data_IF_469570213641
#
_entry.id   IF_469570213641
#
_cell.length_a   1.000
_cell.length_b   1.000
_cell.length_c   1.000
_cell.angle_alpha   90.00
_cell.angle_beta   90.00
_cell.angle_gamma   90.00
#
_symmetry.space_group_name_H-M   'P 1'
#
loop_
_entity.id
_entity.type
_entity.pdbx_description
1 polymer ?
#
# COMPACT_ATOMS: atom_id res chain seq x y z
N UNK A 1 -32.59 6.35 32.04
CA UNK A 1 -33.63 6.62 30.59
C UNK A 1 -33.09 6.76 29.55
N UNK A 2 -32.94 5.57 28.70
CA UNK A 2 -32.42 5.32 27.67
C UNK A 2 -34.01 6.23 26.77
N UNK A 3 -33.10 6.89 25.93
CA UNK A 3 -33.42 8.21 24.73
C UNK A 3 -34.71 7.10 23.65
N UNK A 4 -35.39 8.15 23.12
CA UNK A 4 -36.71 7.09 22.83
C UNK A 4 -35.81 6.80 21.38
N UNK A 5 -35.19 7.41 21.09
CA UNK A 5 -33.83 7.01 19.59
C UNK A 5 -33.58 5.80 19.87
N UNK A 6 -32.78 5.89 21.19
CA UNK A 6 -31.96 4.51 21.60
C UNK A 6 -32.74 3.30 21.47
N UNK A 7 -33.83 3.49 22.02
CA UNK A 7 -34.53 1.87 21.91
C UNK A 7 -35.27 1.59 20.91
N UNK A 8 -35.41 2.52 19.36
CA UNK A 8 -36.05 2.37 18.20
C UNK A 8 -34.93 1.83 17.38
N UNK A 9 -33.74 2.26 17.74
CA UNK A 9 -32.34 1.69 17.01
C UNK A 9 -32.11 0.27 17.59
N UNK A 10 -32.27 -0.10 19.03
CA UNK A 10 -31.98 -1.27 19.86
C UNK A 10 -33.20 -2.55 18.60
N UNK A 11 -34.28 -1.90 19.16
CA UNK A 11 -35.59 -3.12 18.14
C UNK A 11 -35.08 -3.11 16.89
N UNK A 12 -34.61 -1.64 15.76
CA UNK A 12 -34.28 -2.54 14.60
C UNK A 12 -32.96 -3.07 14.05
N UNK A 13 -31.90 -3.01 15.04
CA UNK A 13 -30.63 -3.84 15.25
C UNK A 13 -31.42 -5.29 15.43
N UNK A 14 -31.96 -6.13 16.60
CA UNK A 14 -32.54 -6.76 16.62
C UNK A 14 -33.42 -7.67 15.36
N UNK A 15 -34.21 -6.54 14.95
CA UNK A 15 -35.03 -6.98 13.79
C UNK A 15 -34.10 -7.33 12.67
N UNK A 16 -33.00 -6.69 11.84
CA UNK A 16 -32.18 -6.69 10.92
C UNK A 16 -31.44 -7.92 11.28
N UNK A 17 -30.83 -8.25 12.43
CA UNK A 17 -30.10 -9.49 12.43
C UNK A 17 -30.63 -10.69 12.55
N UNK A 18 -31.93 -10.51 13.01
CA UNK A 18 -33.40 -11.78 12.92
C UNK A 18 -33.66 -12.24 11.37
N UNK A 19 -33.44 -11.18 10.66
CA UNK A 19 -33.95 -11.52 9.20
C UNK A 19 -32.71 -12.15 8.53
N UNK A 20 -31.68 -11.50 8.76
CA UNK A 20 -30.38 -11.85 8.32
C UNK A 20 -30.24 -13.34 8.70
N UNK A 21 -30.21 -13.91 9.53
CA UNK A 21 -29.91 -15.05 10.41
C UNK A 21 -30.93 -16.10 9.67
N UNK A 22 -32.38 -15.66 9.63
CA UNK A 22 -33.45 -16.21 8.80
C UNK A 22 -32.95 -16.69 7.64
N UNK A 23 -32.26 -16.12 6.51
CA UNK A 23 -32.08 -15.96 5.33
C UNK A 23 -30.49 -16.26 4.72
N UNK A 24 -29.66 -16.48 5.74
CA UNK A 24 -27.96 -16.62 5.55
C UNK A 24 -27.65 -18.33 4.74
N UNK A 25 -28.15 -19.60 5.66
CA UNK A 25 -28.75 -20.77 5.35
C UNK A 25 -29.41 -20.83 4.07
N UNK A 26 -30.15 -19.84 3.43
CA UNK A 26 -31.25 -20.04 2.17
C UNK A 26 -30.73 -19.89 1.26
N UNK A 27 -30.91 -21.19 0.24
CA UNK A 27 -30.45 -20.96 -1.55
C UNK A 27 -31.05 -19.83 -2.05
N UNK A 28 -31.17 -18.45 -1.93
CA UNK A 28 -31.75 -17.73 -2.25
C UNK A 28 -30.53 -16.03 -1.96
N UNK A 29 -29.49 -16.46 -3.08
CA UNK A 29 -28.88 -14.91 -2.71
C UNK A 29 -29.34 -13.47 -2.80
N UNK A 30 -30.78 -13.23 -3.44
CA UNK A 30 -30.96 -11.81 -3.91
C UNK A 30 -31.74 -11.44 -2.28
N UNK A 31 -32.20 -12.59 -1.30
CA UNK A 31 -32.98 -12.30 -0.55
C UNK A 31 -31.47 -11.89 0.87
N UNK A 32 -30.51 -12.51 0.47
CA UNK A 32 -29.03 -12.78 1.39
C UNK A 32 -28.45 -11.38 1.13
N UNK A 33 -28.55 -10.59 -0.26
CA UNK A 33 -28.68 -9.05 -0.16
C UNK A 33 -29.61 -8.09 0.40
N UNK A 34 -30.47 -8.49 0.07
CA UNK A 34 -31.92 -7.17 0.79
C UNK A 34 -31.63 -7.48 1.99
N UNK A 35 -31.48 -8.50 2.97
CA UNK A 35 -31.17 -8.50 4.46
C UNK A 35 -30.12 -7.81 5.03
N UNK A 36 -28.94 -7.63 3.82
CA UNK A 36 -27.73 -7.12 4.48
C UNK A 36 -27.54 -5.30 3.97
N UNK A 37 -28.23 -4.97 2.94
CA UNK A 37 -28.69 -4.02 2.56
C UNK A 37 -29.82 -2.85 3.78
N UNK A 38 -30.56 -4.10 4.74
CA UNK A 38 -31.23 -3.47 5.80
C UNK A 38 -30.41 -3.22 7.13
N UNK A 39 -29.36 -4.25 6.67
CA UNK A 39 -28.25 -3.84 7.57
C UNK A 39 -27.51 -2.41 7.78
N UNK A 40 -27.07 -2.06 6.71
CA UNK A 40 -26.35 -1.29 6.38
C UNK A 40 -27.41 0.55 6.31
N UNK A 41 -28.51 0.27 5.69
CA UNK A 41 -29.62 0.99 6.12
C UNK A 41 -29.56 1.71 7.97
N UNK A 42 -29.80 0.94 8.68
CA UNK A 42 -29.27 1.26 10.61
C UNK A 42 -28.01 2.12 10.73
N UNK A 43 -26.97 2.15 9.77
CA UNK A 43 -25.47 2.60 9.94
C UNK A 43 -25.47 3.92 9.68
N UNK A 44 -25.47 4.96 10.72
CA UNK A 44 -25.42 6.37 10.73
C UNK A 44 -24.10 7.14 10.57
N UNK A 45 -23.18 7.28 9.36
CA UNK A 45 -21.97 7.81 9.03
C UNK A 45 -22.00 9.12 9.92
N UNK A 46 -22.85 9.55 10.42
CA UNK A 46 -22.46 11.08 11.53
C UNK A 46 -22.47 10.72 12.64
N UNK A 47 -22.46 9.45 13.39
CA UNK A 47 -22.79 8.93 14.59
C UNK A 47 -21.67 8.50 15.05
N UNK A 48 -20.92 9.53 16.29
CA UNK A 48 -19.93 9.49 16.60
C UNK A 48 -19.99 8.84 17.93
N UNK A 49 -21.07 8.06 18.76
CA UNK A 49 -20.76 7.30 19.53
C UNK A 49 -21.35 6.18 18.90
N UNK A 50 -20.83 5.86 18.14
CA UNK A 50 -20.93 4.23 16.83
C UNK A 50 -21.85 3.28 17.87
N UNK A 51 -23.39 3.82 18.20
CA UNK A 51 -24.16 3.51 19.12
C UNK A 51 -24.87 1.83 18.27
N UNK A 52 -24.91 1.78 17.47
CA UNK A 52 -25.38 1.16 16.32
C UNK A 52 -24.89 0.25 15.87
N UNK A 53 -22.99 0.37 15.49
CA UNK A 53 -22.40 -0.50 14.92
C UNK A 53 -22.05 -1.07 16.08
N UNK A 54 -22.08 -0.66 17.23
CA UNK A 54 -21.42 -1.41 18.23
C UNK A 54 -22.58 -2.72 18.89
N UNK A 55 -23.81 -2.33 18.80
CA UNK A 55 -25.07 -3.48 18.95
C UNK A 55 -24.66 -4.64 17.65
N UNK A 56 -24.94 -3.85 16.47
CA UNK A 56 -25.01 -4.97 15.51
C UNK A 56 -23.69 -6.17 15.91
N UNK A 57 -22.90 -5.74 16.07
CA UNK A 57 -21.34 -6.55 16.74
C UNK A 57 -21.90 -7.32 17.66
N UNK A 58 -22.40 -6.71 18.54
CA UNK A 58 -22.44 -7.31 20.18
C UNK A 58 -23.63 -8.50 19.86
N UNK A 59 -24.57 -8.14 18.96
CA UNK A 59 -25.51 -8.96 18.99
C UNK A 59 -25.00 -10.16 17.48
N UNK A 60 -24.16 -10.33 17.45
CA UNK A 60 -23.65 -11.38 16.73
C UNK A 60 -23.41 -11.32 15.20
N UNK A 61 -23.48 -9.84 14.07
CA UNK A 61 -23.56 -9.86 12.71
C UNK A 61 -22.04 -10.38 12.49
N UNK A 62 -20.89 -10.19 13.35
CA UNK A 62 -19.40 -10.98 12.54
C UNK A 62 -19.79 -12.50 12.20
N UNK A 63 -20.21 -13.45 12.82
CA UNK A 63 -20.56 -14.88 12.48
C UNK A 63 -21.28 -14.94 11.28
N UNK A 64 -22.40 -14.10 11.31
CA UNK A 64 -23.26 -14.17 9.87
C UNK A 64 -22.38 -13.26 8.75
N UNK A 65 -21.43 -12.50 9.24
CA UNK A 65 -20.70 -11.93 7.84
C UNK A 65 -19.23 -12.62 7.13
N UNK A 66 -18.69 -13.58 8.16
CA UNK A 66 -18.03 -14.29 8.17
C UNK A 66 -18.33 -15.64 7.16
N UNK A 67 -19.74 -16.45 7.48
CA UNK A 67 -20.44 -17.38 7.01
C UNK A 67 -20.94 -16.71 5.11
N UNK A 68 -21.17 -15.26 4.91
CA UNK A 68 -21.71 -14.74 3.80
C UNK A 68 -20.43 -14.62 2.74
N UNK A 69 -19.16 -14.42 3.76
CA UNK A 69 -18.12 -14.06 2.97
C UNK A 69 -17.20 -15.32 2.38
N UNK A 70 -17.52 -16.25 2.81
CA UNK A 70 -17.06 -17.59 2.68
C UNK A 70 -17.04 -17.75 1.02
N UNK A 71 -15.48 -18.75 0.61
CA UNK A 71 -15.48 -18.80 -0.76
C UNK A 71 -16.80 -19.38 -1.28
N UNK A 72 -17.89 -19.94 -0.45
CA UNK A 72 -18.98 -21.30 -1.39
C UNK A 72 -20.02 -20.32 -1.55
N UNK A 73 -20.19 -19.26 -1.23
CA UNK A 73 -20.76 -17.97 -0.99
C UNK A 73 -21.27 -17.32 -2.45
N UNK A 74 -22.18 -16.67 -3.13
CA UNK A 74 -22.29 -16.22 -4.50
C UNK A 74 -21.65 -14.88 -4.02
N UNK A 75 -20.51 -14.31 -5.52
CA UNK A 75 -19.74 -13.15 -5.36
C UNK A 75 -20.79 -11.86 -4.92
N UNK A 76 -21.79 -11.71 -5.71
CA UNK A 76 -22.78 -10.71 -4.84
C UNK A 76 -22.98 -10.58 -3.57
N UNK A 77 -23.21 -12.20 -2.91
CA UNK A 77 -23.69 -11.77 -1.44
C UNK A 77 -22.35 -11.52 -0.74
N UNK A 78 -21.31 -11.99 -1.47
CA UNK A 78 -19.68 -11.74 -0.44
C UNK A 78 -19.77 -10.04 -0.70
N UNK A 79 -20.05 -9.67 -2.03
CA UNK A 79 -19.43 -8.37 -2.23
C UNK A 79 -20.26 -7.68 -1.38
N UNK A 80 -21.96 -7.76 -1.02
CA UNK A 80 -22.90 -6.97 -0.26
C UNK A 80 -22.10 -7.42 1.15
N UNK A 81 -21.81 -8.14 1.74
CA UNK A 81 -21.39 -8.72 2.85
C UNK A 81 -20.12 -7.70 3.16
N UNK A 82 -19.15 -7.64 1.99
CA UNK A 82 -17.90 -6.48 2.21
C UNK A 82 -18.18 -4.82 1.84
N UNK A 83 -19.69 -4.47 1.58
CA UNK A 83 -19.85 -3.21 1.54
C UNK A 83 -20.99 -3.26 3.31
N UNK A 84 -21.48 -4.31 3.93
CA UNK A 84 -22.12 -4.09 5.21
C UNK A 84 -20.65 -4.02 6.08
N UNK A 85 -19.62 -4.92 5.94
CA UNK A 85 -18.72 -4.53 6.80
C UNK A 85 -17.65 -3.01 6.97
N UNK A 86 -17.39 -2.35 5.35
CA UNK A 86 -16.94 -1.07 5.00
C UNK A 86 -17.87 0.09 5.93
N UNK A 87 -19.44 0.26 5.46
CA UNK A 87 -20.65 0.95 6.28
C UNK A 87 -20.22 0.28 7.91
N UNK A 88 -20.28 -0.67 8.80
CA UNK A 88 -19.92 -0.89 9.68
C UNK A 88 -18.78 -0.54 10.46
N UNK A 89 -17.69 -0.80 9.97
CA UNK A 89 -16.06 -0.04 10.07
C UNK A 89 -16.08 1.10 10.04
N UNK A 90 -16.62 1.80 9.20
CA UNK A 90 -16.26 3.03 8.67
C UNK A 90 -16.39 4.42 10.16
N UNK A 91 -15.07 5.44 10.29
CA UNK A 91 -14.94 5.99 10.96
C UNK A 91 -15.90 7.20 10.44
N UNK A 92 -16.70 7.64 11.86
CA UNK A 92 -17.23 8.61 11.57
C UNK A 92 -17.28 9.78 10.46
N UNK A 93 -17.89 10.65 9.56
CA UNK A 93 -17.88 11.40 8.77
C UNK A 93 -17.26 12.67 9.44
N UNK A 94 -18.10 13.19 10.52
CA UNK A 94 -16.80 13.92 11.26
C UNK A 94 -15.77 13.88 12.09
N UNK A 95 -15.43 12.16 12.57
CA UNK A 95 -14.34 11.89 12.75
C UNK A 95 -13.03 11.96 11.60
N UNK A 96 -13.43 11.33 10.69
CA UNK A 96 -12.40 11.62 9.34
C UNK A 96 -12.47 12.93 8.94
N UNK A 97 -13.34 14.20 8.97
CA UNK A 97 -13.21 15.74 8.77
C UNK A 97 -12.15 15.58 9.61
N UNK A 98 -12.04 15.60 11.29
CA UNK A 98 -10.93 15.95 12.02
C UNK A 98 -9.85 15.45 11.88
N UNK A 99 -9.77 14.07 11.55
CA UNK A 99 -8.25 13.30 10.82
C UNK A 99 -7.49 13.96 9.92
N UNK A 100 -8.36 14.43 8.85
CA UNK A 100 -8.09 15.25 7.68
C UNK A 100 -7.05 16.19 8.01
N UNK A 101 -8.11 16.68 8.93
CA UNK A 101 -7.55 18.13 9.55
C UNK A 101 -5.98 18.52 10.19
N UNK A 102 -6.67 17.42 10.96
CA UNK A 102 -5.20 17.16 11.82
C UNK A 102 -4.06 16.72 11.48
N UNK A 103 -3.90 15.82 10.22
CA UNK A 103 -3.13 15.94 9.48
C UNK A 103 -2.26 17.19 8.92
N UNK A 104 -3.28 17.84 8.65
CA UNK A 104 -2.61 19.13 8.27
C UNK A 104 -1.70 20.34 8.90
N UNK A 105 -2.10 19.86 10.41
CA UNK A 105 -2.15 20.89 11.02
C UNK A 105 -0.81 20.62 11.88
N UNK A 106 -0.03 19.58 11.72
CA UNK A 106 0.72 18.50 12.55
C UNK A 106 0.73 18.07 13.96
N UNK A 107 -0.68 18.13 13.85
CA UNK A 107 -1.34 17.41 15.28
C UNK A 107 -1.57 15.56 15.08
N UNK A 108 -0.63 15.37 13.92
CA UNK A 108 -1.02 14.15 13.68
C UNK A 108 -0.65 12.55 14.24
N UNK A 109 -0.66 12.52 15.27
CA UNK A 109 0.15 11.87 16.75
C UNK A 109 -0.54 11.63 17.51
N UNK A 110 -1.48 12.38 18.34
CA UNK A 110 -2.30 11.75 19.21
C UNK A 110 -3.27 11.08 18.55
N UNK A 111 -3.25 9.55 18.85
CA UNK A 111 -5.16 9.08 18.30
C UNK A 111 -5.70 9.42 19.84
N UNK A 112 -5.19 10.01 21.07
CA UNK A 112 -6.47 10.45 22.10
C UNK A 112 -7.60 10.89 22.04
N UNK A 113 -7.49 11.66 20.17
CA UNK A 113 -8.52 12.68 20.29
C UNK A 113 -10.17 11.96 19.45
N UNK A 114 -9.78 10.78 19.09
CA UNK A 114 -10.24 10.28 18.05
C UNK A 114 -11.13 8.77 18.04
N UNK A 115 -12.39 9.08 18.75
CA UNK A 115 -13.17 7.70 18.61
C UNK A 115 -13.38 6.87 17.89
N UNK A 116 -12.13 5.90 18.52
CA UNK A 116 -12.25 4.54 17.37
C UNK A 116 -13.26 4.26 17.33
N UNK A 117 -13.80 3.35 16.02
CA UNK A 117 -15.02 2.74 15.60
C UNK A 117 -14.88 1.27 16.62
N UNK A 118 -16.09 0.93 17.39
CA UNK A 118 -15.30 0.21 18.16
C UNK A 118 -15.64 -1.25 17.25
N UNK A 119 -16.58 -1.27 16.54
CA UNK A 119 -16.86 -2.35 15.52
C UNK A 119 -15.32 -3.12 14.94
N UNK A 120 -14.56 -2.03 14.97
CA UNK A 120 -13.21 -2.59 13.07
C UNK A 120 -12.65 -3.79 14.28
N UNK A 121 -11.96 -3.59 15.08
CA UNK A 121 -11.49 -4.81 16.27
C UNK A 121 -12.05 -5.92 15.86
N UNK A 122 -13.72 -6.68 16.50
CA UNK A 122 -14.53 -7.57 15.87
C UNK A 122 -14.26 -7.91 14.79
N UNK A 123 -14.59 -7.07 13.72
CA UNK A 123 -14.96 -7.24 12.31
C UNK A 123 -13.72 -7.63 11.84
N UNK A 124 -12.31 -7.30 12.29
CA UNK A 124 -10.73 -6.95 12.07
C UNK A 124 -10.48 -8.98 11.89
N UNK A 125 -11.59 -9.92 12.21
CA UNK A 125 -11.01 -11.11 12.56
C UNK A 125 -10.32 -12.09 11.34
N UNK A 126 -9.44 -13.13 11.43
CA UNK A 126 -8.18 -13.30 10.40
C UNK A 126 -8.94 -13.90 9.05
N UNK A 127 -10.11 -14.83 9.51
CA UNK A 127 -11.36 -15.46 8.85
C UNK A 127 -11.60 -14.71 7.61
N UNK A 128 -12.52 -13.25 8.50
CA UNK A 128 -13.15 -12.10 7.43
C UNK A 128 -11.73 -11.52 6.84
N UNK A 129 -10.86 -10.90 7.16
CA UNK A 129 -9.88 -10.09 6.42
C UNK A 129 -9.00 -11.25 5.31
N UNK A 130 -9.03 -12.49 5.53
CA UNK A 130 -8.80 -13.01 4.41
C UNK A 130 -9.09 -13.50 3.30
N UNK A 131 -10.63 -13.89 3.72
CA UNK A 131 -11.83 -13.72 2.57
C UNK A 131 -11.67 -12.52 1.88
N UNK A 132 -11.97 -11.51 2.73
CA UNK A 132 -11.51 -10.35 1.70
C UNK A 132 -10.69 -9.86 1.02
N UNK A 133 -9.38 -10.11 1.30
CA UNK A 133 -8.07 -10.12 0.72
C UNK A 133 -8.49 -11.17 -0.41
N UNK A 134 -8.56 -12.10 -0.55
CA UNK A 134 -9.07 -13.15 -1.67
C UNK A 134 -10.22 -12.32 -2.24
N UNK A 135 -11.32 -11.91 -2.09
CA UNK A 135 -12.19 -11.44 -3.02
C UNK A 135 -11.56 -9.81 -3.57
N UNK A 136 -10.82 -9.40 -3.24
CA UNK A 136 -9.82 -7.90 -3.53
C UNK A 136 -9.39 -8.65 -4.96
N UNK A 137 -8.33 -9.45 -4.43
CA UNK A 137 -7.26 -10.02 -5.67
C UNK A 137 -8.14 -10.85 -6.49
N UNK A 138 -9.16 -11.57 -6.33
CA UNK A 138 -9.73 -12.55 -7.39
C UNK A 138 -10.63 -11.85 -8.27
N UNK A 139 -10.72 -10.62 -8.43
CA UNK A 139 -11.42 -10.00 -9.18
C UNK A 139 -12.10 -8.48 -9.63
N UNK A 140 -12.68 -8.66 -10.57
CA UNK A 140 -12.55 -7.10 -11.27
C UNK A 140 -13.94 -6.65 -10.95
N UNK A 141 -14.43 -5.40 -10.83
CA UNK A 141 -15.64 -4.74 -10.16
C UNK A 141 -16.16 -4.25 -8.80
N UNK A 142 -17.41 -4.48 -8.74
CA UNK A 142 -18.15 -4.38 -7.88
C UNK A 142 -18.09 -5.09 -6.44
N UNK A 143 -17.24 -6.41 -6.90
CA UNK A 143 -16.85 -7.34 -5.48
C UNK A 143 -15.35 -6.68 -4.74
N UNK A 144 -14.81 -6.51 -5.86
CA UNK A 144 -12.81 -6.07 -5.50
C UNK A 144 -13.03 -4.41 -4.95
N UNK A 145 -13.79 -3.82 -5.47
CA UNK A 145 -13.91 -2.44 -5.06
C UNK A 145 -14.67 -2.59 -3.63
N UNK A 146 -15.84 -3.44 -3.26
CA UNK A 146 -16.32 -3.39 -1.72
C UNK A 146 -15.10 -4.57 -1.07
N UNK A 147 -14.54 -5.24 -1.28
CA UNK A 147 -13.28 -5.49 -0.84
C UNK A 147 -12.19 -4.59 -0.11
N UNK A 148 -11.88 -3.95 -1.29
CA UNK A 148 -10.99 -2.68 -1.05
C UNK A 148 -11.59 -1.86 0.22
N UNK A 149 -12.71 -1.07 0.26
CA UNK A 149 -13.39 -0.36 0.80
C UNK A 149 -13.67 -0.95 1.97
N UNK A 150 -13.95 -2.05 2.28
CA UNK A 150 -14.40 -2.72 3.63
C UNK A 150 -12.62 -2.81 4.09
N UNK A 151 -11.37 -3.51 3.78
CA UNK A 151 -10.21 -3.50 4.41
C UNK A 151 -9.85 -2.45 4.53
N UNK A 152 -9.86 -1.08 3.82
CA UNK A 152 -9.58 0.41 4.30
C UNK A 152 -10.19 0.68 5.14
N UNK A 153 -11.87 0.25 5.59
CA UNK A 153 -12.44 0.47 7.04
C UNK A 153 -11.93 -0.09 8.33
N UNK A 154 -11.41 -1.43 7.90
CA UNK A 154 -10.59 -2.11 8.71
C UNK A 154 -9.72 -2.09 9.47
N UNK A 155 -8.82 -1.65 8.41
CA UNK A 155 -7.10 -1.01 8.99
C UNK A 155 -7.00 0.31 9.06
N UNK A 156 -7.89 1.12 8.82
CA UNK A 156 -7.68 2.39 8.96
C UNK A 156 -7.45 2.52 10.74
N UNK A 157 -6.19 3.48 11.30
CA UNK A 157 -6.21 3.46 12.31
C UNK A 157 -6.00 2.00 13.23
N UNK A 158 -5.78 0.61 12.84
CA UNK A 158 -6.35 -0.17 13.45
C UNK A 158 -5.01 -1.04 13.10
N UNK A 159 -3.93 -0.73 13.59
CA UNK A 159 -2.35 -1.52 13.74
C UNK A 159 -2.72 -2.77 13.46
N UNK A 160 -3.07 -3.47 14.52
CA UNK A 160 -3.19 -5.25 14.30
C UNK A 160 -3.86 -5.87 12.93
N UNK A 161 -5.49 -4.86 12.70
CA UNK A 161 -5.74 -5.50 11.59
C UNK A 161 -5.23 -5.17 10.31
N UNK A 162 -3.73 -4.09 10.32
CA UNK A 162 -3.38 -3.81 9.32
C UNK A 162 -1.95 -4.83 8.59
N UNK A 163 -1.92 -4.73 9.94
CA UNK A 163 -0.54 -5.76 9.99
C UNK A 163 -0.98 -7.33 9.64
N UNK A 164 -2.30 -7.68 10.32
CA UNK A 164 -3.21 -9.18 9.60
C UNK A 164 -3.23 -8.95 7.89
N UNK A 165 -3.67 -7.67 7.21
CA UNK A 165 -3.73 -7.62 5.83
C UNK A 165 -2.51 -7.75 5.32
N UNK A 166 -1.61 -6.89 5.71
CA UNK A 166 -0.12 -6.86 5.34
C UNK A 166 0.72 -8.53 4.80
N UNK A 167 -0.05 -9.31 6.02
CA UNK A 167 0.37 -10.61 5.97
C UNK A 167 -0.12 -11.44 5.25
N UNK A 168 -1.09 -11.15 4.67
CA UNK A 168 -2.55 -12.10 3.58
C UNK A 168 -1.77 -11.22 2.95
N UNK A 169 -1.55 -10.20 2.68
CA UNK A 169 -0.97 -9.78 1.08
C UNK A 169 0.19 -10.50 0.71
N UNK A 170 1.45 -10.80 2.16
CA UNK A 170 2.22 -11.31 1.78
C UNK A 170 2.26 -13.03 1.21
N UNK A 171 1.30 -13.66 1.39
CA UNK A 171 1.27 -14.80 1.43
C UNK A 171 0.61 -14.85 -0.01
N UNK A 172 -0.40 -14.11 -0.21
CA UNK A 172 -0.93 -14.08 -0.99
C UNK A 172 0.43 -13.82 -2.72
N UNK A 173 1.47 -13.17 -2.29
CA UNK A 173 2.62 -12.38 -3.20
C UNK A 173 3.42 -13.87 -3.53
N UNK A 174 3.65 -14.36 -2.15
CA UNK A 174 4.42 -15.57 -1.76
C UNK A 174 3.61 -17.10 -2.67
N UNK A 175 2.35 -16.71 -2.74
CA UNK A 175 1.43 -18.25 -3.70
C UNK A 175 1.61 -17.54 -5.04
N UNK A 176 2.33 -16.64 -5.58
CA UNK A 176 2.56 -16.16 -6.94
C UNK A 176 1.58 -15.41 -7.55
N UNK A 177 0.91 -14.40 -6.46
CA UNK A 177 -0.56 -13.41 -6.73
C UNK A 177 0.56 -11.93 -6.88
N UNK A 178 1.00 -11.61 -8.08
CA UNK A 178 1.50 -10.63 -8.36
C UNK A 178 0.49 -9.50 -7.91
N UNK A 179 -0.96 -9.30 -8.27
CA UNK A 179 -1.33 -8.54 -7.90
C UNK A 179 -1.40 -7.78 -6.40
N UNK A 180 -0.94 -8.48 -5.81
CA UNK A 180 -0.85 -8.20 -4.34
C UNK A 180 -0.10 -6.93 -3.89
N UNK A 181 1.04 -6.72 -5.04
CA UNK A 181 2.10 -5.48 -5.15
C UNK A 181 1.43 -4.49 -5.24
N UNK A 182 0.80 -4.31 -5.80
CA UNK A 182 -0.12 -2.93 -5.57
C UNK A 182 -0.63 -2.68 -4.10
N UNK A 183 -1.23 -3.48 -3.93
CA UNK A 183 -1.97 -3.31 -2.61
C UNK A 183 -0.74 -2.98 -1.20
N UNK A 184 -0.12 -4.17 -1.41
CA UNK A 184 1.13 -3.94 -0.34
C UNK A 184 1.63 -2.39 -0.18
N UNK A 185 2.00 -1.97 -1.09
CA UNK A 185 2.69 -0.32 -1.37
C UNK A 185 1.26 0.58 -0.65
N UNK A 186 0.30 0.28 -0.84
CA UNK A 186 -1.01 1.31 -0.11
C UNK A 186 -1.04 0.50 1.18
N UNK A 187 -0.84 -0.64 1.57
CA UNK A 187 -0.80 -1.21 2.99
C UNK A 187 0.18 -0.98 3.83
N UNK A 188 1.39 -0.33 3.31
CA UNK A 188 2.29 0.01 4.05
C UNK A 188 2.56 1.39 4.31
N UNK A 189 1.25 2.47 4.16
CA UNK A 189 1.70 3.86 3.69
C UNK A 189 1.08 4.22 5.16
N UNK A 190 2.05 4.69 6.00
CA UNK A 190 1.81 5.36 7.41
C UNK A 190 1.88 4.38 8.43
N UNK A 191 1.90 3.44 8.03
CA UNK A 191 2.70 2.13 8.82
C UNK A 191 4.10 2.17 9.74
N UNK A 192 4.06 2.60 11.24
CA UNK A 192 5.34 2.12 11.24
C UNK A 192 5.99 0.57 10.79
N UNK A 193 6.82 1.21 10.06
CA UNK A 193 7.42 -0.45 9.54
C UNK A 193 8.61 -1.06 10.53
N UNK A 194 8.03 -1.06 11.89
CA UNK A 194 8.90 -2.41 12.86
C UNK A 194 7.98 -3.08 13.84
N UNK A 195 8.77 -3.69 14.38
CA UNK A 195 8.22 -4.65 15.33
C UNK A 195 7.28 -5.75 14.00
N UNK A 196 5.98 -5.97 14.32
CA UNK A 196 5.48 -7.49 13.62
C UNK A 196 5.65 -7.40 12.38
N UNK A 197 5.20 -5.81 11.96
CA UNK A 197 5.21 -5.04 10.45
C UNK A 197 6.55 -5.37 9.58
N UNK A 198 7.82 -5.64 10.44
CA UNK A 198 8.95 -5.71 9.57
C UNK A 198 9.18 -6.94 9.22
N UNK A 199 8.83 -7.84 10.17
CA UNK A 199 8.83 -9.59 10.03
C UNK A 199 8.28 -10.00 9.16
N UNK A 200 6.82 -9.65 9.06
CA UNK A 200 6.17 -9.65 7.77
C UNK A 200 6.59 -9.62 6.20
N UNK A 201 7.43 -7.78 6.51
CA UNK A 201 7.54 -7.67 5.31
C UNK A 201 8.81 -8.41 5.02
N UNK A 202 9.53 -9.03 6.09
CA UNK A 202 11.07 -9.63 5.70
C UNK A 202 10.95 -10.67 4.83
N UNK A 203 9.64 -11.58 4.63
CA UNK A 203 9.14 -12.63 4.16
C UNK A 203 9.28 -12.37 2.42
N UNK A 204 8.76 -10.92 2.40
CA UNK A 204 8.48 -10.67 1.13
C UNK A 204 9.56 -10.05 0.18
N UNK A 205 10.50 -9.94 0.97
CA UNK A 205 11.58 -9.08 -0.09
C UNK A 205 12.97 -10.43 -1.03
N UNK A 206 12.97 -11.72 -0.77
CA UNK A 206 13.01 -12.47 -1.90
C UNK A 206 12.20 -13.09 -2.99
N UNK A 207 10.97 -12.82 -2.79
CA UNK A 207 9.93 -12.52 -4.07
C UNK A 207 10.22 -11.31 -4.71
N UNK A 208 9.76 -10.38 -4.11
CA UNK A 208 10.34 -9.15 -4.75
C UNK A 208 11.50 -8.87 -5.73
N UNK A 209 12.38 -9.35 -5.26
CA UNK A 209 13.69 -9.49 -5.60
C UNK A 209 13.89 -10.24 -7.30
N UNK A 210 12.86 -11.73 -7.08
CA UNK A 210 13.07 -12.65 -8.07
C UNK A 210 11.96 -11.99 -8.90
N UNK A 211 10.83 -11.06 -8.82
CA UNK A 211 10.06 -10.23 -10.09
C UNK A 211 10.83 -9.13 -10.07
N UNK A 212 11.78 -8.53 -9.74
CA UNK A 212 12.63 -7.20 -10.18
C UNK A 212 13.08 -8.06 -11.16
N UNK A 213 14.48 -9.52 -11.23
CA UNK A 213 14.82 -10.11 -12.17
C UNK A 213 13.79 -10.95 -13.79
N UNK A 214 12.65 -11.21 -12.85
CA UNK A 214 12.13 -11.88 -14.02
C UNK A 214 10.59 -11.81 -14.02
N UNK A 215 9.89 -10.98 -13.49
CA UNK A 215 8.91 -10.11 -13.68
C UNK A 215 8.46 -10.06 -15.27
N UNK A 216 7.32 -9.60 -15.67
CA UNK A 216 6.79 -8.57 -16.35
C UNK A 216 7.19 -7.48 -16.18
N UNK A 217 7.13 -6.32 -17.42
CA UNK A 217 7.19 -4.65 -17.18
C UNK A 217 6.76 -4.57 -16.03
N UNK A 218 5.67 -4.45 -15.72
CA UNK A 218 4.52 -4.06 -15.18
C UNK A 218 4.91 -4.91 -13.52
N UNK A 219 5.19 -5.95 -13.35
CA UNK A 219 5.81 -6.51 -11.78
C UNK A 219 7.22 -6.18 -11.74
N UNK A 220 7.63 -5.63 -12.25
CA UNK A 220 9.41 -5.39 -12.51
C UNK A 220 9.21 -3.68 -11.96
N UNK A 221 8.34 -2.96 -12.46
CA UNK A 221 8.03 -1.50 -11.56
C UNK A 221 7.14 -1.42 -10.68
N UNK A 222 6.34 -2.43 -10.44
CA UNK A 222 5.40 -2.22 -9.15
C UNK A 222 6.60 -3.47 -8.13
N UNK A 223 7.51 -4.02 -8.00
CA UNK A 223 8.29 -4.44 -7.08
C UNK A 223 9.73 -3.88 -6.64
N UNK A 224 10.19 -3.47 -7.98
CA UNK A 224 11.36 -2.29 -7.37
C UNK A 224 11.11 -1.19 -6.58
N UNK A 225 9.88 -0.45 -6.94
CA UNK A 225 8.97 0.85 -6.25
C UNK A 225 8.55 0.42 -5.32
N UNK A 226 7.96 -0.91 -4.77
CA UNK A 226 7.69 -1.22 -3.21
C UNK A 226 9.38 -1.93 -3.14
N UNK A 227 9.78 -2.41 -3.42
CA UNK A 227 11.19 -2.39 -2.11
C UNK A 227 11.92 -1.57 -2.30
N UNK A 228 11.81 -0.04 -3.04
CA UNK A 228 12.58 1.07 -3.03
C UNK A 228 11.62 1.81 -1.48
N UNK A 229 10.14 1.71 -1.44
CA UNK A 229 9.18 1.88 0.27
C UNK A 229 10.00 1.24 0.64
N UNK A 230 10.40 -0.42 0.78
CA UNK A 230 10.72 -0.58 2.44
C UNK A 230 12.14 -0.67 2.94
N UNK A 231 13.03 -0.17 1.89
CA UNK A 231 14.81 0.18 1.87
C UNK A 231 14.55 1.84 2.56
N UNK A 232 13.93 2.66 1.80
CA UNK A 232 13.67 4.07 2.65
C UNK A 232 13.19 4.11 3.73
N UNK A 233 12.14 3.29 4.13
CA UNK A 233 11.76 2.93 5.67
C UNK A 233 12.69 2.03 6.38
N UNK A 234 13.09 1.47 6.09
CA UNK A 234 14.00 0.43 6.59
C UNK A 234 15.57 0.08 6.04
N UNK A 235 16.13 1.34 6.45
CA UNK A 235 17.57 1.39 5.50
C UNK A 235 18.41 0.27 6.03
N UNK A 236 18.00 -0.51 7.07
CA UNK A 236 19.00 -1.69 7.33
C UNK A 236 18.89 -2.68 6.38
N UNK A 237 18.10 -2.93 5.85
CA UNK A 237 17.32 -4.03 4.83
C UNK A 237 18.35 -3.59 3.69
N UNK A 238 18.65 -2.49 3.34
CA UNK A 238 19.63 -2.48 2.19
C UNK A 238 20.67 -3.44 2.18
N UNK A 239 21.48 -3.30 3.25
CA UNK A 239 22.85 -4.21 3.37
C UNK A 239 22.14 -6.04 3.16
N UNK A 240 21.22 -6.37 3.44
CA UNK A 240 20.27 -7.64 3.17
C UNK A 240 20.38 -7.75 2.19
N UNK A 241 19.69 -6.67 0.89
CA UNK A 241 19.28 -6.98 -0.10
C UNK A 241 20.65 -6.45 -1.02
N UNK A 242 21.59 -6.27 -0.71
CA UNK A 242 23.24 -5.83 -1.44
C UNK A 242 23.86 -7.64 -0.98
N UNK A 243 23.53 -8.13 0.01
CA UNK A 243 24.81 -9.56 0.56
C UNK A 243 23.84 -10.08 -0.24
N UNK A 244 22.40 -10.17 -0.62
CA UNK A 244 21.75 -11.26 -1.77
C UNK A 244 21.43 -11.30 -3.28
N UNK A 245 22.75 -10.05 -3.51
CA UNK A 245 22.59 -9.61 -5.26
C UNK A 245 21.87 -8.73 -5.67
N UNK A 246 21.09 -8.20 -4.93
CA UNK A 246 19.93 -7.59 -5.26
C UNK A 246 20.25 -5.87 -6.05
N UNK A 247 21.62 -5.56 -6.03
CA UNK A 247 21.99 -4.19 -7.14
C UNK A 247 22.32 -5.06 -8.65
N UNK A 248 22.29 -6.36 -9.05
CA UNK A 248 22.24 -6.82 -10.30
C UNK A 248 21.32 -6.16 -11.07
N UNK A 249 20.16 -6.73 -10.45
CA UNK A 249 18.86 -7.16 -10.98
C UNK A 249 18.28 -5.59 -11.28
N UNK A 250 18.53 -4.61 -10.13
CA UNK A 250 18.05 -3.40 -9.96
C UNK A 250 18.79 -2.45 -10.94
N UNK A 251 20.48 -2.42 -10.81
CA UNK A 251 20.76 -2.38 -12.11
C UNK A 251 20.40 -2.53 -13.64
N UNK A 252 20.35 -3.51 -13.85
CA UNK A 252 20.10 -4.17 -15.09
C UNK A 252 18.39 -2.77 -15.40
N UNK A 253 17.94 -2.68 -14.44
CA UNK A 253 16.51 -1.88 -14.62
C UNK A 253 16.69 -0.43 -14.80
N UNK A 254 18.05 -0.04 -14.26
CA UNK A 254 18.54 1.31 -14.73
C UNK A 254 18.81 1.57 -16.07
N UNK A 255 19.98 0.17 -16.64
CA UNK A 255 20.52 0.41 -17.79
C UNK A 255 19.52 0.09 -18.91
N UNK A 256 18.24 -0.72 -18.92
CA UNK A 256 17.30 -0.99 -20.18
C UNK A 256 16.02 -1.06 -20.12
N UNK A 257 15.66 -0.68 -18.66
CA UNK A 257 13.63 -0.52 -18.31
C UNK A 257 13.61 0.67 -19.53
N UNK A 258 12.31 0.41 -19.41
CA UNK A 258 11.24 1.83 -19.69
C UNK A 258 11.40 3.09 -18.87
N UNK A 259 11.00 4.59 -19.46
CA UNK A 259 11.35 5.55 -18.74
C UNK A 259 10.59 5.15 -16.89
N UNK A 260 8.78 4.57 -16.74
CA UNK A 260 8.42 4.39 -15.68
C UNK A 260 9.07 3.42 -15.05
N UNK A 261 10.27 2.56 -15.32
CA UNK A 261 10.78 1.88 -14.03
C UNK A 261 12.22 1.96 -14.04
N UNK A 262 13.04 2.81 -14.96
CA UNK A 262 13.77 3.30 -14.61
C UNK A 262 13.76 4.01 -13.44
N UNK A 263 12.99 5.41 -13.34
CA UNK A 263 12.87 6.33 -12.03
C UNK A 263 12.75 5.34 -11.23
N UNK A 264 12.17 4.75 -10.81
CA UNK A 264 12.33 3.84 -9.36
C UNK A 264 13.20 2.99 -9.18
N UNK A 265 13.71 2.27 -10.28
CA UNK A 265 14.87 2.02 -10.03
C UNK A 265 16.19 2.61 -9.74
N UNK A 266 16.23 3.76 -10.26
CA UNK A 266 17.40 4.95 -10.06
C UNK A 266 17.25 5.09 -8.01
N UNK A 267 16.51 5.20 -8.08
CA UNK A 267 15.63 5.75 -6.26
C UNK A 267 16.03 4.42 -5.86
N UNK A 268 15.24 3.45 -5.91
CA UNK A 268 15.83 1.92 -5.45
C UNK A 268 17.86 2.06 -5.04
N UNK A 269 18.12 1.91 -6.64
CA UNK A 269 19.56 1.59 -6.35
C UNK A 269 20.36 2.53 -5.73
N UNK A 270 20.29 3.89 -5.77
CA UNK A 270 20.66 5.13 -4.84
C UNK A 270 20.63 4.60 -3.35
N UNK A 271 19.35 4.40 -3.11
CA UNK A 271 18.74 3.96 -1.31
C UNK A 271 20.07 2.60 -1.05
N UNK A 272 20.20 1.76 -2.04
CA UNK A 272 20.75 0.49 -1.76
C UNK A 272 22.43 0.94 -1.50
N UNK A 273 22.85 2.03 -2.20
CA UNK A 273 24.04 1.88 -2.40
C UNK A 273 24.77 3.47 -1.75
N UNK A 274 23.76 4.54 -1.26
CA UNK A 274 24.53 5.62 -0.87
C UNK A 274 25.22 5.50 1.06
N UNK A 275 24.93 4.39 1.33
CA UNK A 275 25.80 4.56 2.47
C UNK A 275 27.06 3.21 2.05
N UNK A 276 27.00 2.74 0.70
CA UNK A 276 27.94 1.40 0.40
C UNK A 276 28.84 1.83 -1.13
N UNK A 277 29.43 3.18 -1.08
CA UNK A 277 29.55 3.48 -2.33
C UNK A 277 30.56 2.41 -3.04
N UNK A 278 31.42 1.81 -2.25
CA UNK A 278 32.42 0.82 -2.57
C UNK A 278 31.79 0.08 -3.61
N UNK A 279 30.71 -0.44 -3.92
CA UNK A 279 29.76 -1.21 -4.07
C UNK A 279 29.54 -0.93 -5.91
N UNK A 280 29.56 0.39 -5.97
CA UNK A 280 29.84 0.76 -7.72
C UNK A 280 31.10 1.01 -8.34
N UNK A 281 32.30 0.02 -7.58
CA UNK A 281 33.33 -0.17 -8.18
C UNK A 281 33.58 -1.05 -9.67
N UNK A 282 34.18 -0.63 -10.52
CA UNK A 282 34.19 -1.39 -11.37
C UNK A 282 34.33 -3.31 -11.12
N UNK A 283 33.65 -4.01 -12.10
CA UNK A 283 33.83 -5.14 -11.67
C UNK A 283 33.46 -5.71 -10.02
N UNK A 284 32.23 -5.08 -9.44
CA UNK A 284 31.95 -4.88 -8.39
C UNK A 284 30.61 -5.91 -8.52
N UNK A 285 29.33 -5.62 -7.29
CA UNK A 285 28.31 -6.28 -7.06
C UNK A 285 27.31 -5.72 -8.44
N UNK A 286 26.99 -4.92 -8.62
CA UNK A 286 26.67 -3.79 -9.45
C UNK A 286 25.66 -5.10 -10.95
N UNK A 287 26.99 -5.95 -11.30
CA UNK A 287 26.38 -6.87 -12.45
C UNK A 287 27.06 -6.44 -13.81
N UNK A 288 26.61 -4.98 -14.43
CA UNK A 288 26.49 -4.34 -15.46
C UNK A 288 27.64 -3.17 -15.35
N UNK A 289 28.71 -2.74 -16.16
CA UNK A 289 29.28 -1.80 -16.08
C UNK A 289 28.98 -0.45 -16.03
N UNK A 290 29.38 0.65 -15.05
CA UNK A 290 29.49 1.82 -14.82
C UNK A 290 28.45 2.19 -15.87
N UNK A 291 29.32 2.36 -16.91
CA UNK A 291 29.30 3.02 -17.81
C UNK A 291 27.80 3.11 -18.66
N UNK A 292 27.49 1.65 -18.30
CA UNK A 292 25.95 1.31 -19.15
C UNK A 292 25.13 2.14 -18.76
N UNK A 293 25.09 2.98 -17.05
CA UNK A 293 24.29 3.52 -16.40
C UNK A 293 24.51 4.85 -17.04
N UNK A 294 25.19 5.52 -17.51
CA UNK A 294 25.05 6.91 -17.63
C UNK A 294 24.51 7.46 -18.67
N UNK A 295 24.13 6.92 -19.72
CA UNK A 295 23.29 7.33 -20.94
C UNK A 295 21.50 7.62 -19.95
N UNK A 296 21.31 6.55 -19.10
CA UNK A 296 19.61 6.23 -19.06
C UNK A 296 19.70 6.99 -17.42
N UNK A 297 21.24 7.56 -17.36
CA UNK A 297 20.72 8.55 -15.65
C UNK A 297 20.76 9.95 -16.30
N UNK A 298 21.68 10.19 -17.38
CA UNK A 298 21.90 11.63 -17.89
C UNK A 298 20.32 12.05 -18.47
N UNK A 299 19.59 11.29 -18.71
CA UNK A 299 18.83 11.15 -19.73
C UNK A 299 17.46 11.64 -18.72
N UNK A 300 17.03 11.39 -17.50
CA UNK A 300 16.72 11.43 -16.84
C UNK A 300 16.55 12.72 -15.76
N UNK A 301 17.90 12.98 -15.47
CA UNK A 301 18.38 14.35 -15.22
C UNK A 301 18.00 15.42 -16.50
N UNK A 302 18.04 15.17 -17.55
CA UNK A 302 17.97 16.40 -18.30
C UNK A 302 15.87 16.61 -18.43
N UNK A 303 15.37 15.30 -18.19
CA UNK A 303 14.07 15.08 -18.39
C UNK A 303 13.41 15.92 -17.12
N UNK A 304 13.74 15.69 -15.69
CA UNK A 304 13.64 16.45 -14.59
C UNK A 304 14.04 17.96 -14.84
N UNK A 305 14.69 18.40 -15.34
CA UNK A 305 14.99 19.48 -15.95
C UNK A 305 13.96 20.38 -16.66
N UNK A 306 13.48 19.06 -17.31
CA UNK A 306 12.80 19.86 -18.74
C UNK A 306 11.26 20.04 -18.18
N UNK A 307 11.25 19.13 -17.05
CA UNK A 307 9.49 18.99 -16.21
C UNK A 307 9.64 20.29 -15.18
N UNK A 308 10.67 20.36 -14.51
CA UNK A 308 10.83 22.05 -14.23
C UNK A 308 10.73 23.38 -14.60
N UNK A 309 11.02 23.12 -15.58
CA UNK A 309 11.24 24.03 -16.77
C UNK A 309 9.69 24.98 -16.99
N UNK A 310 8.70 23.17 -17.31
CA UNK A 310 8.04 23.38 -17.70
C UNK A 310 6.81 23.90 -17.14
N UNK A 311 7.04 23.63 -15.36
CA UNK A 311 6.49 23.99 -14.33
C UNK A 311 6.42 25.47 -14.00
N UNK A 312 7.55 25.90 -13.59
CA UNK A 312 7.75 27.10 -13.69
C UNK A 312 7.85 28.24 -15.24
N UNK A 313 7.11 27.29 -16.03
CA UNK A 313 6.67 28.51 -17.35
C UNK A 313 5.01 28.04 -17.37
N UNK A 314 3.86 27.75 -16.66
CA UNK A 314 2.86 27.74 -16.19
C UNK A 314 2.40 26.44 -16.45
N UNK A 315 2.83 25.44 -17.35
CA UNK A 315 2.36 24.44 -17.75
C UNK A 315 2.20 22.92 -16.31
N UNK A 316 0.94 22.76 -16.00
CA UNK A 316 0.20 21.71 -15.68
C UNK A 316 1.44 20.23 -16.21
N UNK A 317 2.61 19.76 -15.61
CA UNK A 317 2.95 18.35 -15.55
C UNK A 317 2.22 17.61 -14.45
N UNK A 318 1.93 16.79 -15.15
CA UNK A 318 1.27 15.26 -14.38
C UNK A 318 2.72 15.25 -13.62
N UNK A 319 2.83 15.63 -12.39
CA UNK A 319 3.88 15.51 -11.67
C UNK A 319 4.29 13.67 -11.13
N UNK A 320 5.22 13.07 -12.25
CA UNK A 320 5.35 11.88 -11.47
C UNK A 320 6.76 12.17 -10.48
N UNK A 321 7.02 11.36 -9.82
CA UNK A 321 7.91 11.23 -8.82
C UNK A 321 9.07 11.77 -9.07
N UNK A 322 9.76 13.37 -9.13
CA UNK A 322 10.61 13.36 -10.06
C UNK A 322 12.37 12.52 -8.68
N UNK A 323 13.28 11.59 -9.44
CA UNK A 323 13.91 10.98 -8.81
C UNK A 323 15.41 11.69 -10.07
N UNK A 324 15.15 12.90 -10.76
CA UNK A 324 16.26 13.39 -10.75
C UNK A 324 17.50 13.64 -10.08
N UNK A 325 17.30 14.07 -8.89
CA UNK A 325 18.33 14.07 -7.63
C UNK A 325 18.99 12.40 -6.79
N UNK A 326 18.32 11.90 -7.07
CA UNK A 326 18.84 10.62 -7.11
C UNK A 326 19.53 10.17 -8.22
N UNK A 327 19.40 10.79 -9.37
CA UNK A 327 20.23 10.12 -10.55
C UNK A 327 21.76 10.85 -10.84
N UNK A 328 21.22 12.29 -10.24
CA UNK A 328 22.80 12.86 -9.97
C UNK A 328 23.41 12.43 -8.91
N UNK A 329 22.97 12.15 -7.26
CA UNK A 329 23.93 11.08 -6.79
C UNK A 329 24.45 9.76 -7.27
N UNK A 330 23.51 9.26 -7.83
CA UNK A 330 24.19 8.22 -8.55
C UNK A 330 25.35 7.98 -9.57
N UNK A 331 25.15 8.73 -10.08
CA UNK A 331 26.13 10.15 -11.53
C UNK A 331 27.35 10.12 -10.60
N UNK A 332 27.57 10.74 -9.57
CA UNK A 332 28.13 11.37 -8.75
C UNK A 332 29.07 10.25 -7.98
N UNK A 333 28.42 9.19 -7.22
CA UNK A 333 29.03 8.30 -6.88
C UNK A 333 29.38 7.54 -7.65
N UNK A 334 29.31 7.25 -9.25
CA UNK A 334 29.57 6.19 -9.77
C UNK A 334 31.18 6.69 -10.29
N UNK A 335 30.97 7.98 -10.86
CA UNK A 335 32.42 9.03 -11.37
C UNK A 335 33.13 8.90 -9.94
N UNK A 336 32.65 8.97 -8.72
CA UNK A 336 34.31 8.73 -7.59
C UNK A 336 34.13 7.60 -7.35
N UNK A 337 34.24 6.08 -8.38
CA UNK A 337 34.21 5.09 -7.98
C UNK A 337 34.86 4.73 -9.45
N UNK A 338 34.69 5.23 -10.41
CA UNK A 338 35.14 4.40 -12.14
C UNK A 338 35.79 5.88 -12.76
N UNK A 339 36.96 6.26 -12.93
CA UNK A 339 37.35 6.84 -13.43
C UNK A 339 36.55 7.05 -15.31
N UNK A 340 36.52 5.90 -15.87
CA UNK A 340 35.70 5.77 -17.03
C UNK A 340 34.41 6.41 -17.33
N UNK A 341 33.59 6.29 -16.03
CA UNK A 341 32.37 7.03 -16.09
C UNK A 341 32.59 8.47 -15.64
N UNK A 342 33.83 9.12 -14.45
CA UNK A 342 34.37 10.21 -14.71
C UNK A 342 33.89 10.95 -15.73
N UNK A 343 35.45 10.50 -16.83
CA UNK A 343 35.14 11.01 -18.26
C UNK A 343 34.21 10.72 -19.09
N UNK A 344 33.16 10.03 -18.77
CA UNK A 344 32.08 9.86 -19.55
C UNK A 344 30.92 10.81 -19.68
N UNK A 345 30.82 11.32 -17.99
CA UNK A 345 29.88 12.22 -17.50
C UNK A 345 30.67 14.04 -17.46
N UNK A 346 32.44 14.20 -18.14
CA UNK A 346 32.57 15.29 -18.08
C UNK A 346 32.70 15.85 -19.47
N UNK A 347 31.37 17.05 -19.02
CA UNK A 347 31.12 17.78 -20.07
C UNK A 347 29.74 17.78 -19.87
N UNK A 348 28.69 17.27 -18.87
CA UNK A 348 27.60 17.71 -18.63
C UNK A 348 27.48 18.17 -17.45
N UNK A 349 26.24 18.93 -17.38
CA UNK A 349 26.17 19.91 -16.47
C UNK A 349 25.86 19.24 -14.93
N UNK A 350 26.38 18.15 -15.16
CA UNK A 350 26.30 17.68 -13.56
C UNK A 350 28.07 17.53 -13.17
N UNK A 351 28.67 17.37 -14.08
CA UNK A 351 30.14 17.80 -13.72
C UNK A 351 30.32 19.00 -13.14
N UNK A 352 29.50 20.33 -13.83
CA UNK A 352 29.37 21.42 -13.07
C UNK A 352 28.89 22.11 -13.02
N UNK A 353 27.88 20.97 -11.73
CA UNK A 353 27.31 21.28 -10.20
C UNK A 353 27.84 21.38 -9.38
N UNK A 354 29.40 21.28 -9.03
CA UNK A 354 30.31 21.37 -7.59
C UNK A 354 30.64 22.63 -7.58
N UNK A 355 29.18 23.55 -6.14
CA UNK A 355 29.70 24.50 -5.39
C UNK A 355 29.08 24.74 -4.59
N UNK A 356 27.68 24.27 -4.24
CA UNK A 356 26.99 24.46 -3.66
C UNK A 356 25.86 23.71 -2.37
N UNK A 357 26.37 22.44 -1.97
CA UNK A 357 25.68 21.87 -0.91
C UNK A 357 26.69 21.08 -0.09
N UNK A 358 26.97 22.38 0.99
CA UNK A 358 27.77 21.51 1.54
C UNK A 358 26.51 21.91 3.38
#
# INVERSE_FOLDING_TARGET
>A
MTSKREREGEDGVTQALQELESVVDRDNDALKVQALEKVEALVDSADESYSTQKALVDEGLVDHLARLLAPGSAVAVRAAAARTIASVAAVSSSGAARLQRGNSLGFGETPDRVTFNPAQAPLADREVLSALVELQLGGVGDAAEAAGAALQALTYYNRPARVAYLRDLVQALLDGKNEALELLDTAVLSLDLKDDAAIVLDQALMPLLKLVESGTAKEKAAAVCFLGTIVEARPAVAEFMRNEGGLKPVAALVAGGGRAVADAAVHTLWLLVRDAKASLRPGGPLGVPGTALVDALLDLVQQGQQEEEAVASGKTADTEVDNDDDAILLLKALASQDPVVREAVKGSEVATANCCVM
#
